data_IF_649591408965
#
_entry.id   IF_649591408965
#
_cell.length_a   1.000
_cell.length_b   1.000
_cell.length_c   1.000
_cell.angle_alpha   90.00
_cell.angle_beta   90.00
_cell.angle_gamma   90.00
#
_symmetry.space_group_name_H-M   'P 1'
#
loop_
_entity.id
_entity.type
_entity.pdbx_description
1 polymer ?
#
# COMPACT_ATOMS: atom_id res chain seq x y z
N UNK A 1 43.55 7.22 -17.39
CA UNK A 1 43.31 5.77 -17.60
C UNK A 1 41.98 5.74 -16.67
N UNK A 2 40.75 5.66 -16.66
CA UNK A 2 39.55 5.44 -15.56
C UNK A 2 39.52 4.66 -16.15
N UNK A 3 39.72 4.10 -14.32
CA UNK A 3 39.42 2.34 -14.24
C UNK A 3 37.72 1.64 -15.18
N UNK A 4 38.12 0.97 -15.07
CA UNK A 4 37.02 -0.05 -16.69
C UNK A 4 35.85 0.13 -15.46
N UNK A 5 35.65 -0.40 -14.37
CA UNK A 5 34.28 0.06 -13.69
C UNK A 5 33.59 0.62 -13.60
N UNK A 6 34.61 2.03 -13.75
CA UNK A 6 33.63 3.48 -14.41
C UNK A 6 32.84 3.31 -15.79
N UNK A 7 33.24 2.85 -16.42
CA UNK A 7 32.66 2.29 -17.98
C UNK A 7 31.70 1.72 -18.01
N UNK A 8 31.47 0.33 -17.46
CA UNK A 8 30.44 -0.18 -16.90
C UNK A 8 29.13 0.20 -15.56
N UNK A 9 29.67 1.03 -14.64
CA UNK A 9 28.66 1.55 -14.15
C UNK A 9 28.02 2.95 -14.73
N UNK A 10 28.64 3.52 -15.88
CA UNK A 10 27.93 4.95 -16.59
C UNK A 10 26.97 4.34 -17.56
N UNK A 11 26.34 3.01 -18.07
CA UNK A 11 25.41 2.23 -18.22
C UNK A 11 24.55 1.67 -17.44
N UNK A 12 24.79 2.00 -15.96
CA UNK A 12 23.62 1.65 -15.20
C UNK A 12 22.20 2.48 -14.78
N UNK A 13 21.11 2.34 -15.48
CA UNK A 13 19.88 2.82 -15.63
C UNK A 13 19.95 2.78 -13.79
N UNK A 14 19.92 2.31 -13.27
CA UNK A 14 19.72 2.44 -11.84
C UNK A 14 20.15 3.86 -11.26
N UNK A 15 21.56 4.27 -11.94
CA UNK A 15 21.75 5.63 -11.57
C UNK A 15 21.59 6.95 -12.67
N UNK A 16 20.69 7.63 -11.91
CA UNK A 16 20.63 9.13 -12.90
C UNK A 16 21.83 9.71 -12.73
N UNK A 17 22.64 10.11 -13.34
CA UNK A 17 23.89 11.46 -13.70
C UNK A 17 22.84 12.52 -14.14
N UNK A 18 22.08 12.64 -13.84
CA UNK A 18 21.08 14.06 -14.01
C UNK A 18 21.18 15.28 -13.18
N UNK A 19 22.25 15.81 -13.52
CA UNK A 19 22.78 17.05 -12.57
C UNK A 19 21.30 18.15 -12.60
N UNK A 20 21.08 18.85 -11.41
CA UNK A 20 19.76 19.52 -11.29
C UNK A 20 18.58 19.03 -11.78
N UNK A 21 17.48 20.38 -11.91
CA UNK A 21 16.49 19.94 -11.79
C UNK A 21 16.02 19.88 -13.38
N UNK A 22 17.14 20.83 -14.53
CA UNK A 22 17.42 20.89 -15.77
C UNK A 22 17.66 19.14 -16.37
N UNK A 23 18.46 18.50 -15.59
CA UNK A 23 19.04 16.85 -15.56
C UNK A 23 17.24 15.91 -15.61
N UNK A 24 16.80 16.14 -14.56
CA UNK A 24 15.66 15.65 -14.03
C UNK A 24 15.18 15.50 -15.18
N UNK A 25 14.38 16.47 -15.48
CA UNK A 25 13.06 16.76 -16.58
C UNK A 25 13.81 16.04 -17.84
N UNK A 26 14.80 16.25 -18.34
CA UNK A 26 15.74 15.46 -19.56
C UNK A 26 15.30 14.08 -19.40
N UNK A 27 15.85 13.35 -18.52
CA UNK A 27 16.01 12.01 -18.10
C UNK A 27 14.21 11.16 -17.93
N UNK A 28 13.56 12.15 -17.70
CA UNK A 28 12.36 12.02 -17.60
C UNK A 28 11.23 12.09 -18.41
N UNK A 29 11.56 13.17 -19.90
CA UNK A 29 11.28 12.76 -21.22
C UNK A 29 11.78 12.09 -22.13
N UNK A 30 12.99 11.55 -21.81
CA UNK A 30 13.69 10.65 -22.54
C UNK A 30 13.09 9.32 -22.24
N UNK A 31 13.28 8.86 -20.73
CA UNK A 31 12.19 7.85 -20.63
C UNK A 31 10.52 7.67 -21.03
N UNK A 32 9.83 8.72 -20.54
CA UNK A 32 8.50 8.69 -21.15
C UNK A 32 8.20 8.82 -23.31
N UNK A 33 9.66 9.14 -23.49
CA UNK A 33 9.92 8.81 -25.27
C UNK A 33 10.36 7.04 -25.63
N UNK A 34 10.96 6.73 -24.63
CA UNK A 34 11.36 5.59 -24.59
C UNK A 34 10.06 4.14 -24.59
N UNK A 35 8.96 4.72 -23.88
CA UNK A 35 7.75 3.88 -23.59
C UNK A 35 7.99 3.50 -22.12
N UNK A 36 8.75 4.19 -21.19
CA UNK A 36 9.18 3.68 -20.05
C UNK A 36 7.57 4.53 -19.29
N UNK A 37 6.57 4.33 -19.28
CA UNK A 37 5.66 5.06 -18.78
C UNK A 37 5.32 5.16 -17.09
N UNK A 38 5.83 4.22 -16.48
CA UNK A 38 5.62 3.52 -15.00
C UNK A 38 4.60 3.98 -14.89
N UNK A 39 4.62 4.67 -13.80
CA UNK A 39 3.68 5.16 -13.04
C UNK A 39 2.50 6.63 -13.53
N UNK A 40 2.96 6.93 -14.44
CA UNK A 40 2.32 8.11 -15.24
C UNK A 40 0.65 7.69 -15.70
N UNK A 41 0.68 6.79 -16.35
CA UNK A 41 -0.67 6.39 -16.45
C UNK A 41 -1.75 6.62 -15.52
N UNK A 42 -1.39 6.00 -14.20
CA UNK A 42 -2.06 6.41 -13.53
C UNK A 42 -2.33 7.76 -12.46
N UNK A 43 -1.32 8.94 -12.56
CA UNK A 43 -1.30 9.75 -12.35
C UNK A 43 -2.08 10.58 -13.26
N UNK A 44 -1.61 10.86 -14.58
CA UNK A 44 -2.76 11.21 -15.42
C UNK A 44 -3.97 11.01 -14.85
N UNK A 45 -4.78 9.52 -14.91
CA UNK A 45 -5.54 9.09 -14.46
C UNK A 45 -6.35 9.77 -13.37
N UNK A 46 -5.62 10.11 -12.07
CA UNK A 46 -5.71 10.46 -11.05
C UNK A 46 -5.86 12.13 -11.17
N UNK A 47 -5.32 13.02 -11.99
CA UNK A 47 -5.52 14.51 -12.11
C UNK A 47 -6.88 14.72 -12.84
N UNK A 48 -6.81 13.54 -14.12
CA UNK A 48 -8.58 13.96 -14.56
C UNK A 48 -9.31 13.83 -13.41
N UNK A 49 -9.54 12.48 -13.09
CA UNK A 49 -10.87 12.64 -12.35
C UNK A 49 -11.27 13.42 -11.57
N UNK A 50 -9.80 14.24 -10.37
CA UNK A 50 -9.57 14.54 -9.82
C UNK A 50 -10.16 16.42 -9.88
N UNK A 51 -9.97 16.46 -11.47
CA UNK A 51 -10.30 17.50 -11.82
C UNK A 51 -11.59 17.89 -12.43
N UNK A 52 -12.15 16.32 -12.98
CA UNK A 52 -13.64 16.39 -13.52
C UNK A 52 -14.60 16.78 -12.06
N UNK A 53 -13.92 15.54 -11.56
CA UNK A 53 -14.89 15.91 -10.20
C UNK A 53 -15.48 17.21 -9.30
N UNK A 54 -13.68 17.76 -9.45
CA UNK A 54 -13.76 19.33 -8.62
C UNK A 54 -14.70 20.28 -9.58
N UNK A 55 -14.88 19.96 -11.22
CA UNK A 55 -15.57 21.03 -11.85
C UNK A 55 -16.95 20.80 -11.05
N UNK A 56 -17.34 19.55 -11.31
CA UNK A 56 -18.91 18.90 -10.56
C UNK A 56 -19.39 19.62 -9.14
N UNK A 57 -18.03 18.95 -8.73
CA UNK A 57 -18.36 19.65 -7.25
C UNK A 57 -17.95 20.45 -6.83
N UNK A 58 -17.96 21.40 -6.37
CA UNK A 58 -17.12 22.66 -5.32
C UNK A 58 -16.35 22.05 -4.25
N UNK A 59 -17.07 21.17 -3.41
CA UNK A 59 -16.35 20.74 -1.93
C UNK A 59 -15.80 19.33 -2.68
N UNK A 60 -15.05 19.11 -3.45
CA UNK A 60 -14.86 17.60 -3.91
C UNK A 60 -13.49 18.01 -2.98
N UNK A 61 -12.38 19.06 -3.49
CA UNK A 61 -11.24 19.38 -2.82
C UNK A 61 -10.82 19.83 -1.59
N UNK A 62 -12.67 19.77 -0.84
CA UNK A 62 -12.60 21.03 0.30
C UNK A 62 -11.63 19.96 1.58
N UNK A 63 -10.80 20.10 2.43
CA UNK A 63 -10.22 19.26 3.46
C UNK A 63 -10.72 18.65 3.95
N UNK A 64 -11.92 18.87 4.30
CA UNK A 64 -12.96 17.64 5.69
C UNK A 64 -13.34 16.43 4.26
N UNK A 65 -13.83 16.43 2.99
CA UNK A 65 -13.89 15.27 2.32
C UNK A 65 -12.55 14.83 1.94
N UNK A 66 -11.31 15.81 1.77
CA UNK A 66 -10.10 14.57 1.09
C UNK A 66 -9.88 14.01 2.64
N UNK A 67 -10.08 14.40 4.10
CA UNK A 67 -9.84 13.68 5.10
C UNK A 67 -10.92 12.07 5.04
N UNK A 68 -12.13 12.55 4.97
CA UNK A 68 -12.71 11.25 4.57
C UNK A 68 -12.11 10.17 3.45
N UNK A 69 -12.03 11.30 2.01
CA UNK A 69 -10.91 10.06 1.13
C UNK A 69 -9.73 9.54 1.90
N UNK A 70 -9.24 9.94 2.76
CA UNK A 70 -8.12 9.30 3.39
C UNK A 70 -8.48 8.31 3.93
N UNK A 71 -9.80 8.32 5.22
CA UNK A 71 -9.91 7.09 5.54
C UNK A 71 -10.65 6.11 5.19
N UNK A 72 -11.36 6.19 3.71
CA UNK A 72 -11.74 4.87 2.45
C UNK A 72 -10.65 4.88 1.84
N UNK A 73 -9.11 5.39 1.38
CA UNK A 73 -8.46 5.16 0.38
C UNK A 73 -7.52 3.93 1.86
N UNK A 74 -7.45 4.44 2.85
CA UNK A 74 -6.62 3.28 4.08
C UNK A 74 -7.57 2.34 4.21
N UNK A 75 -8.60 2.24 4.30
CA UNK A 75 -9.81 1.01 4.33
C UNK A 75 -9.67 -0.11 2.66
N UNK A 76 -9.71 0.70 1.85
CA UNK A 76 -9.08 -0.39 0.71
C UNK A 76 -8.01 -0.66 0.36
N UNK A 77 -6.57 0.52 0.69
CA UNK A 77 -5.36 -0.27 1.14
C UNK A 77 -5.02 -1.00 1.58
N UNK A 78 -5.60 -0.96 2.45
CA UNK A 78 -5.01 -2.53 3.64
C UNK A 78 -5.50 -3.16 3.21
N UNK A 79 -6.62 -3.92 2.52
CA UNK A 79 -7.35 -4.44 2.17
C UNK A 79 -6.15 -4.98 0.34
N UNK A 80 -6.07 -4.22 -0.06
CA UNK A 80 -5.10 -4.16 -1.13
C UNK A 80 -3.96 -4.74 -0.97
N UNK A 81 -2.87 -4.69 0.02
CA UNK A 81 -1.81 -5.14 0.90
C UNK A 81 -1.92 -6.77 0.44
N UNK A 82 -2.72 -7.48 0.98
CA UNK A 82 -3.31 -8.55 1.22
C UNK A 82 -3.08 -9.23 -0.75
N UNK A 83 -3.93 -8.41 -1.70
CA UNK A 83 -3.96 -8.63 -3.05
C UNK A 83 -3.08 -8.57 -4.00
N UNK A 84 -1.72 -7.46 -3.05
CA UNK A 84 -0.35 -7.44 -4.09
C UNK A 84 0.43 -8.46 -3.69
N UNK A 85 0.48 -9.56 -2.63
CA UNK A 85 0.73 -10.43 -2.17
C UNK A 85 0.58 -11.52 -3.65
N UNK A 86 -0.81 -11.81 -3.70
CA UNK A 86 -1.20 -12.84 -4.24
C UNK A 86 -0.79 -12.57 -5.95
N UNK A 87 -1.17 -11.03 -6.27
CA UNK A 87 -0.51 -10.56 -7.29
C UNK A 87 0.67 -11.00 -7.92
N UNK A 88 1.77 -10.78 -6.90
CA UNK A 88 3.16 -11.60 -7.16
C UNK A 88 3.39 -12.67 -7.39
N UNK A 89 2.31 -13.72 -7.02
CA UNK A 89 2.30 -15.21 -7.49
C UNK A 89 1.92 -15.54 -8.63
N UNK A 90 1.18 -14.11 -9.30
CA UNK A 90 0.41 -14.55 -10.55
C UNK A 90 -0.84 -15.26 -10.39
N UNK A 91 -1.36 -14.93 -9.12
CA UNK A 91 -2.76 -15.65 -8.71
C UNK A 91 -4.14 -14.49 -8.42
N UNK A 92 -4.95 -14.80 -8.09
CA UNK A 92 -6.07 -13.83 -8.43
C UNK A 92 -7.16 -14.10 -7.12
N UNK A 93 -7.71 -13.34 -6.33
CA UNK A 93 -8.70 -13.44 -5.18
C UNK A 93 -10.00 -12.60 -5.62
N UNK A 94 -10.94 -13.10 -5.95
CA UNK A 94 -12.22 -12.60 -6.06
C UNK A 94 -13.07 -12.62 -4.64
N UNK A 95 -12.05 -13.26 -3.76
CA UNK A 95 -13.40 -13.21 -2.86
C UNK A 95 -12.83 -12.09 -1.71
N UNK A 96 -11.98 -11.71 -1.78
CA UNK A 96 -11.47 -10.96 -0.99
C UNK A 96 -12.82 -9.76 -0.31
N UNK A 97 -13.53 -9.05 -1.11
CA UNK A 97 -14.56 -8.26 -0.99
C UNK A 97 -15.64 -9.02 0.14
N UNK A 98 -15.71 -9.94 -0.19
CA UNK A 98 -16.58 -11.03 0.66
C UNK A 98 -16.24 -11.42 1.63
N UNK A 99 -15.09 -11.64 2.27
CA UNK A 99 -14.22 -12.09 3.61
C UNK A 99 -14.03 -10.63 4.32
N UNK A 100 -13.61 -9.46 3.43
CA UNK A 100 -13.86 -8.45 4.65
C UNK A 100 -15.50 -8.45 5.25
N UNK A 101 -16.33 -8.66 4.11
CA UNK A 101 -17.97 -8.44 4.96
C UNK A 101 -18.07 -9.73 5.96
N UNK A 102 -17.59 -10.99 5.82
CA UNK A 102 -17.88 -12.06 6.73
C UNK A 102 -17.23 -11.55 7.83
N UNK A 103 -15.58 -10.70 8.05
CA UNK A 103 -14.94 -10.34 9.04
C UNK A 103 -15.68 -9.13 9.80
N UNK A 104 -16.28 -8.38 9.27
CA UNK A 104 -17.36 -7.69 9.33
C UNK A 104 -18.60 -7.82 10.48
N UNK A 105 -19.31 -9.19 9.75
CA UNK A 105 -20.57 -10.05 10.48
C UNK A 105 -19.92 -10.59 11.67
N UNK A 106 -18.71 -11.24 11.78
CA UNK A 106 -18.20 -12.07 12.53
C UNK A 106 -18.14 -11.48 13.99
N UNK A 107 -17.27 -10.27 13.74
CA UNK A 107 -16.38 -9.39 14.34
C UNK A 107 -18.36 -8.18 15.11
N UNK A 108 -19.12 -7.90 14.30
CA UNK A 108 -20.42 -7.59 15.02
C UNK A 108 -21.02 -8.55 15.59
N UNK A 109 -21.40 -9.38 15.42
CA UNK A 109 -22.31 -10.77 15.81
C UNK A 109 -21.09 -10.94 17.70
N UNK A 110 -20.16 -11.39 17.30
CA UNK A 110 -19.33 -10.99 18.72
C UNK A 110 -19.51 -10.30 19.41
N UNK A 111 -19.05 -9.25 19.04
CA UNK A 111 -18.92 -8.28 19.80
C UNK A 111 -20.03 -7.60 20.99
N UNK A 112 -20.83 -7.18 19.93
CA UNK A 112 -22.27 -6.52 19.63
C UNK A 112 -23.77 -7.21 20.13
N UNK A 113 -23.61 -8.68 19.33
CA UNK A 113 -24.74 -9.39 20.06
C UNK A 113 -24.37 -10.25 21.03
N UNK A 114 -22.92 -10.76 20.92
CA UNK A 114 -22.75 -11.86 22.15
C UNK A 114 -21.81 -11.32 23.26
N UNK A 115 -21.93 -9.77 23.10
CA UNK A 115 -21.35 -9.31 24.04
C UNK A 115 -19.61 -9.13 24.59
N UNK A 116 -19.25 -10.28 23.45
CA UNK A 116 -17.28 -10.77 23.72
C UNK A 116 -16.29 -9.27 23.51
N UNK A 117 -15.18 -9.37 24.17
CA UNK A 117 -14.77 -8.09 24.65
C UNK A 117 -14.32 -8.08 22.74
N UNK A 118 -13.87 -6.62 22.28
CA UNK A 118 -13.49 -6.36 20.78
C UNK A 118 -12.43 -6.78 20.32
N UNK A 119 -11.30 -7.34 21.23
CA UNK A 119 -9.96 -7.81 20.41
C UNK A 119 -10.30 -9.04 20.33
N UNK A 120 -11.05 -9.88 21.12
CA UNK A 120 -10.92 -11.15 20.76
C UNK A 120 -12.30 -11.33 19.66
N UNK A 121 -12.97 -10.89 19.38
CA UNK A 121 -13.98 -10.62 18.40
C UNK A 121 -13.17 -10.16 17.20
N UNK A 122 -11.80 -9.64 17.11
CA UNK A 122 -11.16 -9.24 15.84
C UNK A 122 -10.36 -10.34 15.83
N UNK A 123 -9.88 -11.23 16.77
CA UNK A 123 -8.73 -12.12 17.03
C UNK A 123 -9.81 -13.20 15.92
N UNK A 124 -11.11 -13.67 16.53
CA UNK A 124 -11.69 -14.40 15.88
C UNK A 124 -12.10 -14.29 14.18
N UNK A 125 -12.17 -13.40 13.92
CA UNK A 125 -12.22 -12.75 12.60
C UNK A 125 -10.93 -12.97 11.95
N UNK A 126 -9.68 -12.60 12.59
CA UNK A 126 -8.44 -12.91 11.59
C UNK A 126 -7.78 -14.57 11.68
N UNK A 127 -8.54 -15.21 12.26
CA UNK A 127 -8.43 -16.70 12.63
C UNK A 127 -9.77 -17.30 11.60
N UNK A 128 -10.42 -16.73 11.29
CA UNK A 128 -10.94 -16.80 10.05
C UNK A 128 -10.56 -16.38 8.93
N UNK A 129 -10.58 -15.53 8.83
CA UNK A 129 -9.67 -14.96 7.41
C UNK A 129 -8.31 -16.06 7.17
N UNK A 130 -7.61 -16.23 8.13
CA UNK A 130 -6.53 -17.51 7.73
C UNK A 130 -7.15 -19.02 7.70
N UNK A 131 -8.16 -18.97 8.39
CA UNK A 131 -8.71 -20.25 8.09
C UNK A 131 -9.46 -20.54 6.57
N UNK A 132 -10.39 -19.35 5.66
CA UNK A 132 -10.21 -19.64 4.70
C UNK A 132 -8.97 -19.45 3.51
N UNK A 133 -8.10 -18.76 3.86
CA UNK A 133 -6.86 -18.46 3.34
C UNK A 133 -6.27 -19.81 3.24
N UNK A 134 -6.46 -20.78 4.18
CA UNK A 134 -5.81 -22.17 4.52
C UNK A 134 -6.35 -23.04 3.95
N UNK A 135 -7.69 -23.16 3.65
CA UNK A 135 -8.80 -23.94 2.53
C UNK A 135 -8.14 -23.46 1.29
N UNK A 136 -8.04 -22.35 0.43
CA UNK A 136 -7.75 -21.78 -0.83
C UNK A 136 -6.64 -22.14 -0.99
N UNK A 137 -5.42 -22.14 -0.23
CA UNK A 137 -4.42 -23.05 -0.37
C UNK A 137 -4.00 -25.00 -0.51
N UNK A 138 -5.04 -25.36 0.51
CA UNK A 138 -5.04 -26.28 0.06
C UNK A 138 -6.19 -26.84 -1.25
N UNK A 139 -6.50 -26.29 -1.50
CA UNK A 139 -7.71 -26.66 -2.75
C UNK A 139 -6.54 -26.24 -3.95
N UNK A 140 -5.81 -25.30 -3.95
CA UNK A 140 -5.14 -25.44 -5.08
C UNK A 140 -3.54 -25.75 -5.01
N UNK A 141 -2.95 -26.51 -3.53
CA UNK A 141 -1.16 -26.92 -3.78
C UNK A 141 -2.27 -28.33 -3.82
N UNK A 142 -3.31 -28.93 -3.61
CA UNK A 142 -3.36 -30.15 -3.52
C UNK A 142 -4.20 -30.75 -4.53
N UNK A 143 -5.17 -30.31 -4.73
CA UNK A 143 -6.62 -30.67 -5.96
C UNK A 143 -6.42 -29.92 -6.89
N UNK A 144 -5.12 -28.77 -7.40
CA UNK A 144 -4.82 -27.68 -8.53
C UNK A 144 -5.79 -27.75 -9.20
N UNK A 145 -7.22 -26.96 -8.18
CA UNK A 145 -8.15 -26.03 -8.76
C UNK A 145 -7.26 -24.78 -8.68
N UNK A 146 -7.57 -24.04 -9.92
CA UNK A 146 -7.66 -22.61 -10.16
C UNK A 146 -7.43 -21.85 -9.17
N UNK A 147 -6.97 -20.74 -8.79
CA UNK A 147 -6.85 -19.77 -7.84
C UNK A 147 -8.54 -19.80 -7.87
N UNK A 148 -8.64 -18.46 -9.38
CA UNK A 148 -10.04 -17.78 -9.93
C UNK A 148 -11.12 -18.87 -9.43
N UNK A 149 -11.31 -20.03 -9.76
CA UNK A 149 -12.08 -20.38 -9.63
C UNK A 149 -12.36 -21.05 -8.05
N UNK A 150 -11.40 -21.24 -7.13
CA UNK A 150 -12.20 -21.21 -5.99
C UNK A 150 -12.33 -20.55 -5.29
N UNK A 151 -11.84 -19.10 -5.57
CA UNK A 151 -12.06 -18.03 -4.97
C UNK A 151 -13.52 -17.46 -5.18
N UNK A 152 -13.84 -17.55 -6.47
CA UNK A 152 -14.97 -17.09 -7.32
C UNK A 152 -15.93 -18.06 -6.45
N UNK A 153 -15.95 -18.97 -6.37
CA UNK A 153 -16.71 -20.06 -5.42
C UNK A 153 -16.64 -19.75 -3.95
N UNK A 154 -15.83 -19.46 -3.23
CA UNK A 154 -15.85 -18.21 -2.28
C UNK A 154 -16.70 -17.24 -2.04
N UNK A 155 -16.34 -16.50 -2.93
CA UNK A 155 -16.70 -15.15 -3.11
C UNK A 155 -18.38 -15.20 -2.91
N UNK A 156 -19.18 -16.57 -3.08
CA UNK A 156 -20.92 -16.62 -2.88
C UNK A 156 -20.89 -17.21 -1.96
N UNK A 157 -19.98 -18.68 -1.46
CA UNK A 157 -19.86 -19.38 0.08
C UNK A 157 -19.46 -17.90 1.26
N UNK A 158 -18.68 -17.07 1.50
CA UNK A 158 -18.37 -16.45 1.89
C UNK A 158 -19.70 -14.90 2.15
N UNK A 159 -20.31 -15.11 1.52
CA UNK A 159 -21.29 -13.73 0.78
C UNK A 159 -22.95 -14.54 1.91
N UNK A 160 -22.96 -15.92 1.18
CA UNK A 160 -23.82 -16.70 2.03
C UNK A 160 -23.68 -16.78 3.53
N UNK A 161 -22.55 -17.14 3.83
CA UNK A 161 -21.72 -17.14 5.61
C UNK A 161 -22.79 -15.89 6.02
N UNK A 162 -21.63 -14.72 5.46
CA UNK A 162 -22.41 -13.58 6.20
C UNK A 162 -23.72 -13.30 6.72
N UNK A 163 -24.22 -13.20 5.62
CA UNK A 163 -25.54 -13.19 5.96
C UNK A 163 -26.60 -14.12 6.96
N UNK A 164 -25.84 -15.44 6.78
CA UNK A 164 -26.64 -16.82 7.30
C UNK A 164 -25.70 -15.96 9.27
N UNK A 165 -24.80 -15.40 9.16
CA UNK A 165 -24.65 -15.02 10.32
C UNK A 165 -24.86 -14.16 10.84
N UNK A 166 -25.42 -12.59 10.05
CA UNK A 166 -26.36 -11.34 10.72
C UNK A 166 -27.39 -11.87 10.60
N UNK A 167 -28.16 -12.98 10.45
CA UNK A 167 -29.16 -13.32 10.90
C UNK A 167 -30.56 -12.58 9.68
N UNK A 168 -31.72 -12.33 10.24
CA UNK A 168 -32.69 -12.71 9.32
C UNK A 168 -32.86 -10.60 9.05
N UNK A 169 -31.79 -9.69 10.13
CA UNK A 169 -31.50 -8.16 10.12
C UNK A 169 -30.95 -8.08 8.85
N UNK A 170 -29.97 -8.96 8.64
CA UNK A 170 -28.91 -8.66 7.50
C UNK A 170 -27.87 -7.11 8.13
N UNK A 171 -27.83 -7.05 8.79
CA UNK A 171 -27.26 -6.10 9.80
C UNK A 171 -27.10 -5.64 11.16
N UNK A 172 -25.75 -4.94 11.58
CA UNK A 172 -25.66 -4.44 12.54
C UNK A 172 -25.26 -3.26 13.19
N UNK A 173 -25.46 -2.79 14.04
CA UNK A 173 -25.43 -1.23 13.95
C UNK A 173 -24.13 -1.31 15.16
N UNK A 174 -22.74 -0.80 14.83
CA UNK A 174 -21.68 -0.71 16.02
C UNK A 174 -22.38 0.53 16.60
N UNK A 175 -21.74 0.51 18.30
CA UNK A 175 -21.72 1.87 18.97
C UNK A 175 -20.97 3.19 18.16
N UNK A 176 -21.00 3.88 18.05
CA UNK A 176 -20.54 5.57 17.25
C UNK A 176 -19.31 5.60 17.98
N UNK A 177 -19.16 5.75 19.49
CA UNK A 177 -18.64 5.93 20.80
C UNK A 177 -17.31 5.14 20.97
N UNK A 178 -17.42 3.81 19.89
CA UNK A 178 -16.94 3.02 20.12
C UNK A 178 -15.09 3.03 20.02
N UNK A 179 -14.27 2.65 20.17
CA UNK A 179 -13.22 2.69 19.77
C UNK A 179 -12.96 2.11 18.59
N UNK A 180 -13.33 1.37 18.27
CA UNK A 180 -13.19 0.54 16.13
C UNK A 180 -13.49 1.80 15.60
N UNK A 181 -15.12 2.38 15.62
CA UNK A 181 -15.59 3.07 14.52
C UNK A 181 -14.96 4.18 15.18
N UNK A 182 -14.53 5.13 16.09
CA UNK A 182 -13.71 5.90 16.31
C UNK A 182 -12.33 6.06 15.29
N UNK A 183 -11.52 4.83 15.85
CA UNK A 183 -10.22 4.87 14.95
C UNK A 183 -11.00 4.63 13.48
N UNK A 184 -11.44 3.84 13.09
CA UNK A 184 -11.70 3.78 11.28
C UNK A 184 -12.24 5.12 10.62
N UNK A 185 -12.96 5.72 11.03
CA UNK A 185 -13.72 6.96 10.96
C UNK A 185 -13.49 8.50 11.34
N UNK A 186 -12.80 8.72 12.77
CA UNK A 186 -13.20 9.75 13.18
C UNK A 186 -11.41 10.53 13.83
N UNK A 187 -10.73 9.19 14.57
CA UNK A 187 -9.59 9.54 15.07
C UNK A 187 -8.62 9.90 14.06
N UNK A 188 -8.29 11.37 14.47
CA UNK A 188 -7.12 11.89 13.41
C UNK A 188 -5.57 12.42 14.07
N UNK A 189 -4.40 12.11 13.93
CA UNK A 189 -3.44 13.01 14.63
C UNK A 189 -3.73 14.28 14.91
N UNK A 190 -3.19 15.10 16.15
CA UNK A 190 -3.19 16.25 16.30
C UNK A 190 -2.02 16.67 15.55
N UNK A 191 -2.10 18.05 15.14
CA UNK A 191 -1.51 18.99 14.10
C UNK A 191 0.30 18.58 13.86
N UNK A 192 0.71 18.91 15.08
CA UNK A 192 1.95 18.93 15.67
C UNK A 192 2.65 17.27 14.96
N UNK A 193 1.85 16.12 15.43
CA UNK A 193 2.05 14.76 14.91
C UNK A 193 2.44 14.88 14.03
N UNK A 194 1.30 15.43 12.61
CA UNK A 194 0.98 15.10 11.29
C UNK A 194 2.11 15.66 10.51
N UNK A 195 2.22 16.91 10.84
CA UNK A 195 3.24 17.53 10.75
C UNK A 195 5.14 16.75 10.28
N UNK A 196 5.53 16.12 11.91
CA UNK A 196 6.59 15.65 11.89
C UNK A 196 6.35 13.92 11.24
N UNK A 197 4.98 13.55 10.88
CA UNK A 197 4.71 12.07 10.66
C UNK A 197 5.02 12.79 8.77
N UNK A 198 5.13 14.01 7.98
CA UNK A 198 5.15 14.70 7.11
C UNK A 198 6.96 14.85 6.45
N UNK A 199 7.65 14.76 7.91
CA UNK A 199 8.83 14.85 7.46
C UNK A 199 9.70 13.35 7.04
N UNK A 200 8.80 12.95 7.61
CA UNK A 200 9.66 10.97 7.63
C UNK A 200 9.94 10.61 6.34
N UNK A 201 8.92 10.48 4.98
CA UNK A 201 9.90 10.15 3.63
C UNK A 201 10.58 11.00 3.21
N UNK A 202 11.00 12.47 3.64
CA UNK A 202 11.71 13.11 3.13
C UNK A 202 13.65 12.85 3.86
N UNK A 203 13.28 12.29 5.20
CA UNK A 203 14.74 12.07 5.71
C UNK A 203 14.96 10.90 5.38
N UNK A 204 13.73 9.74 5.67
CA UNK A 204 14.06 8.18 5.10
C UNK A 204 14.97 8.58 3.45
N UNK A 205 14.62 9.22 2.54
CA UNK A 205 15.08 9.46 1.45
C UNK A 205 16.44 9.89 1.29
N UNK A 206 16.41 11.04 2.23
CA UNK A 206 18.03 11.90 2.43
C UNK A 206 18.91 9.85 3.15
N UNK A 207 18.57 9.69 3.91
CA UNK A 207 19.06 8.37 4.78
C UNK A 207 19.66 7.55 3.84
N UNK A 208 18.39 6.74 3.30
CA UNK A 208 18.59 5.70 2.60
C UNK A 208 19.70 6.03 1.04
N UNK A 209 19.64 7.50 0.64
CA UNK A 209 20.42 7.67 -0.19
C UNK A 209 22.29 8.53 0.25
N UNK A 210 22.34 8.39 1.05
CA UNK A 210 23.11 9.00 1.79
C UNK A 210 24.19 7.24 2.12
N UNK A 211 23.52 6.40 2.42
CA UNK A 211 23.91 5.09 2.69
C UNK A 211 24.55 4.60 1.47
N UNK A 212 23.41 4.50 0.57
CA UNK A 212 23.79 3.52 -0.76
C UNK A 212 25.20 4.50 -2.11
N UNK A 213 24.98 5.63 -1.78
CA UNK A 213 26.09 6.81 -1.73
C UNK A 213 27.25 6.32 -1.09
N UNK A 214 27.60 5.89 0.04
CA UNK A 214 28.69 5.90 1.03
C UNK A 214 29.32 4.49 0.46
N UNK A 215 28.34 3.24 0.56
CA UNK A 215 29.06 2.16 -0.47
C UNK A 215 28.99 1.48 -1.85
N UNK A 216 28.32 2.64 -2.45
CA UNK A 216 28.82 2.74 -3.98
C UNK A 216 30.39 3.22 -4.24
N UNK A 217 30.29 4.22 -3.56
CA UNK A 217 32.26 5.00 -3.14
C UNK A 217 33.34 4.05 -2.38
N UNK A 218 32.64 3.07 -1.88
CA UNK A 218 33.78 2.48 -0.97
C UNK A 218 34.66 1.32 -2.15
N UNK A 219 33.43 0.83 -3.44
CA UNK A 219 33.82 0.52 -4.35
C UNK A 219 34.20 0.88 -5.65
N UNK A 220 34.28 2.09 -5.49
CA UNK A 220 34.78 2.76 -6.62
C UNK A 220 33.70 3.10 -7.69
N UNK A 221 32.50 2.77 -7.41
CA UNK A 221 31.43 2.95 -8.05
C UNK A 221 30.74 4.23 -8.01
N UNK A 222 30.32 5.11 -9.12
CA UNK A 222 29.77 5.93 -9.62
C UNK A 222 28.39 6.52 -8.25
N UNK A 223 28.19 7.57 -7.93
CA UNK A 223 26.91 7.64 -6.95
C UNK A 223 26.06 8.96 -7.34
N UNK A 224 25.02 9.34 -7.09
CA UNK A 224 24.08 10.45 -7.53
C UNK A 224 24.87 11.39 -6.47
N UNK A 225 24.65 12.60 -7.55
CA UNK A 225 25.21 14.02 -6.69
C UNK A 225 24.34 14.55 -5.24
N UNK A 226 25.28 14.65 -4.11
CA UNK A 226 24.23 15.33 -3.34
C UNK A 226 23.16 16.47 -3.22
N UNK A 227 23.05 17.02 -4.26
CA UNK A 227 22.52 17.82 -4.98
C UNK A 227 21.30 17.49 -5.85
N UNK A 228 21.11 16.44 -6.22
CA UNK A 228 20.13 15.80 -6.85
C UNK A 228 19.09 15.23 -5.46
N UNK A 229 19.74 14.12 -4.59
CA UNK A 229 19.31 13.86 -3.70
C UNK A 229 18.59 15.29 -2.83
N UNK A 230 18.91 15.63 -2.34
CA UNK A 230 18.69 17.00 -1.48
C UNK A 230 17.56 17.59 -2.23
N UNK A 231 17.12 17.88 -3.79
CA UNK A 231 16.40 18.49 -4.38
C UNK A 231 15.51 17.62 -4.22
N UNK A 232 15.38 16.22 -4.18
CA UNK A 232 14.18 15.44 -4.34
C UNK A 232 13.69 15.20 -3.07
N UNK A 233 14.65 15.42 -1.99
CA UNK A 233 14.07 15.06 -0.57
C UNK A 233 13.11 16.47 -0.05
N UNK A 234 13.88 17.40 -0.78
CA UNK A 234 13.22 18.38 0.09
C UNK A 234 11.75 18.94 -1.19
N UNK A 235 12.28 18.37 -2.51
CA UNK A 235 10.46 18.80 -3.10
C UNK A 235 9.30 17.97 -2.34
N UNK A 236 9.84 16.59 -1.79
CA UNK A 236 8.94 15.10 -1.53
C UNK A 236 8.71 16.21 -0.06
N UNK A 237 9.13 16.47 0.57
CA UNK A 237 8.71 16.73 1.76
C UNK A 237 7.92 18.09 1.43
N UNK A 238 8.25 19.34 0.67
CA UNK A 238 7.77 20.37 0.65
C UNK A 238 5.96 19.78 0.49
N UNK A 239 6.28 19.29 -0.76
CA UNK A 239 4.94 18.77 -1.47
C UNK A 239 4.03 17.97 -0.33
N UNK A 240 4.38 17.10 0.63
CA UNK A 240 3.79 16.38 1.35
C UNK A 240 3.33 17.19 2.79
N UNK A 241 4.02 18.69 3.15
CA UNK A 241 3.98 19.58 3.93
C UNK A 241 2.52 19.93 3.84
N UNK A 242 2.60 20.69 2.33
CA UNK A 242 1.77 21.47 1.86
C UNK A 242 0.44 20.80 1.98
N UNK A 243 0.21 19.44 1.35
CA UNK A 243 -0.72 18.29 1.67
C UNK A 243 -1.16 18.10 3.39
N UNK A 244 -0.80 18.09 3.97
CA UNK A 244 -0.48 18.08 5.69
C UNK A 244 -1.30 19.21 6.10
N UNK A 245 -0.94 20.56 5.91
CA UNK A 245 -1.08 21.87 6.37
C UNK A 245 -2.60 21.66 5.62
N UNK A 246 -3.35 21.65 4.16
CA UNK A 246 -4.55 21.66 3.91
C UNK A 246 -5.42 20.96 4.50
N UNK A 247 -4.87 19.67 5.01
CA UNK A 247 -5.69 18.51 5.63
C UNK A 247 -6.00 19.35 7.11
N UNK A 248 -4.72 19.85 7.75
CA UNK A 248 -5.11 20.34 9.08
C UNK A 248 -6.01 21.49 9.21
N UNK A 249 -6.35 21.93 7.83
CA UNK A 249 -7.71 23.39 8.02
C UNK A 249 -9.10 22.25 8.24
N UNK A 250 -8.66 21.47 8.02
CA UNK A 250 -10.14 20.91 8.01
C UNK A 250 -10.31 19.49 9.94
N UNK A 251 -10.38 18.32 9.50
CA UNK A 251 -9.57 17.15 10.56
C UNK A 251 -8.83 17.12 11.14
N UNK A 252 -7.96 17.09 9.83
CA UNK A 252 -6.38 16.54 10.37
C UNK A 252 -6.07 15.48 9.29
N UNK A 253 -5.14 14.47 9.41
CA UNK A 253 -4.39 13.60 9.04
C UNK A 253 -4.93 12.08 9.89
N UNK A 254 -5.72 11.38 9.31
CA UNK A 254 -6.44 9.95 10.24
C UNK A 254 -5.52 9.38 10.56
N UNK A 255 -5.46 8.43 11.75
CA UNK A 255 -4.26 7.60 11.84
C UNK A 255 -4.51 6.38 11.66
N UNK A 256 -5.95 5.60 10.94
CA UNK A 256 -6.17 4.90 10.41
C UNK A 256 -5.23 4.78 8.96
N UNK A 257 -5.25 6.20 8.25
CA UNK A 257 -3.75 6.42 7.23
C UNK A 257 -3.02 6.48 7.64
N UNK A 258 -2.57 7.18 8.72
CA UNK A 258 -0.96 6.57 9.36
C UNK A 258 -0.50 5.18 9.34
N UNK A 259 -1.72 4.14 10.28
CA UNK A 259 -1.77 2.57 10.01
C UNK A 259 -1.14 1.78 8.19
N UNK A 260 -2.57 2.29 8.04
CA UNK A 260 -1.45 1.94 6.36
C UNK A 260 -0.50 1.90 5.51
N UNK A 261 0.19 3.34 5.78
CA UNK A 261 1.59 3.48 5.84
C UNK A 261 2.22 3.23 6.17
N UNK A 262 2.47 2.67 7.45
CA UNK A 262 2.99 1.70 8.54
C UNK A 262 2.96 0.73 7.45
N UNK A 263 1.98 0.07 7.39
CA UNK A 263 2.20 -1.54 6.65
C UNK A 263 2.53 -1.53 5.35
N UNK A 264 2.51 -0.60 4.49
CA UNK A 264 2.67 -0.13 2.84
C UNK A 264 4.39 -0.60 3.45
N UNK A 265 4.96 0.05 4.87
CA UNK A 265 6.21 0.05 4.63
C UNK A 265 6.56 -1.48 5.23
N UNK A 266 6.05 -2.00 5.98
CA UNK A 266 6.67 -3.39 7.09
C UNK A 266 6.20 -4.01 6.01
N UNK A 267 4.89 -4.24 4.95
CA UNK A 267 5.21 -5.24 3.90
C UNK A 267 6.07 -4.80 2.39
N UNK A 268 6.87 -3.40 2.57
CA UNK A 268 7.66 -3.58 1.59
C UNK A 268 9.02 -3.91 2.11
N UNK A 269 9.18 -3.53 2.91
CA UNK A 269 10.79 -4.75 3.80
C UNK A 269 10.12 -5.94 3.75
N UNK A 270 9.37 -6.62 4.09
CA UNK A 270 9.27 -8.13 4.07
C UNK A 270 9.89 -8.49 2.54
N UNK A 271 8.77 -8.01 1.28
CA UNK A 271 8.92 -8.74 0.12
C UNK A 271 10.10 -8.26 -0.02
N UNK A 272 10.94 -7.37 0.07
CA UNK A 272 12.19 -6.81 -0.32
C UNK A 272 13.78 -7.55 0.01
N UNK A 273 13.43 -7.55 1.77
CA UNK A 273 14.35 -7.63 2.39
C UNK A 273 14.29 -9.29 3.50
N UNK A 274 13.48 -10.25 3.22
CA UNK A 274 13.20 -11.02 4.10
C UNK A 274 13.46 -12.14 2.66
N UNK A 275 13.54 -13.54 3.44
CA UNK A 275 14.07 -14.44 2.22
C UNK A 275 12.41 -15.70 1.82
N UNK A 276 11.57 -14.62 2.82
CA UNK A 276 10.15 -15.20 2.31
C UNK A 276 9.54 -14.00 1.14
N UNK A 277 9.78 -12.88 1.12
CA UNK A 277 9.41 -11.78 -0.42
C UNK A 277 10.35 -12.56 -1.24
N UNK A 278 11.97 -12.84 -1.56
CA UNK A 278 12.37 -13.67 -2.31
C UNK A 278 11.92 -14.36 -2.90
N UNK A 279 11.31 -15.55 -1.86
CA UNK A 279 10.82 -16.31 -2.56
C UNK A 279 9.46 -16.44 -3.12
N UNK A 280 8.38 -15.48 -3.08
CA UNK A 280 7.40 -14.82 -3.37
C UNK A 280 7.76 -14.69 -5.21
N UNK A 281 8.66 -13.79 -4.76
CA UNK A 281 9.37 -12.83 -6.17
C UNK A 281 9.62 -14.10 -7.23
N UNK A 282 10.33 -15.37 -6.63
CA UNK A 282 11.26 -16.64 -7.33
C UNK A 282 9.69 -16.80 -8.02
N UNK A 283 8.29 -17.87 -6.90
CA UNK A 283 8.18 -18.26 -7.29
C UNK A 283 6.77 -17.48 -8.40
N UNK A 284 6.49 -16.60 -8.41
CA UNK A 284 5.32 -15.38 -9.26
C UNK A 284 6.44 -15.28 -11.25
N UNK A 285 8.03 -15.48 -10.19
CA UNK A 285 8.70 -14.91 -12.17
C UNK A 285 8.37 -16.29 -12.53
N UNK A 286 8.72 -17.09 -12.40
CA UNK A 286 8.64 -18.97 -12.61
C UNK A 286 8.59 -20.08 -11.51
N UNK A 287 7.72 -20.51 -11.12
CA UNK A 287 7.46 -21.54 -10.29
C UNK A 287 8.50 -23.12 -10.88
N UNK A 288 9.02 -23.30 -11.50
CA UNK A 288 9.87 -24.50 -11.96
C UNK A 288 11.22 -24.07 -11.68
N UNK A 289 11.63 -23.10 -12.21
CA UNK A 289 12.92 -22.08 -11.99
C UNK A 289 13.03 -21.78 -10.24
N UNK A 290 12.19 -21.58 -9.62
CA UNK A 290 12.29 -21.57 -8.10
C UNK A 290 12.39 -22.99 -7.80
N UNK A 291 11.83 -23.61 -7.80
CA UNK A 291 11.56 -25.21 -7.08
C UNK A 291 12.97 -25.96 -7.58
N UNK A 292 13.34 -25.25 -8.64
CA UNK A 292 14.96 -26.14 -8.73
C UNK A 292 16.03 -25.49 -8.27
N UNK A 293 15.78 -24.28 -7.80
CA UNK A 293 17.01 -23.45 -7.50
C UNK A 293 16.96 -24.02 -5.48
N UNK A 294 15.80 -24.18 -4.64
CA UNK A 294 15.28 -24.85 -3.60
C UNK A 294 14.64 -23.88 -2.93
#
# INVERSE_FOLDING_TARGET
NKPASLALDRSDERVSHADGIGGMIRAFVSRVRSGDLGMLPVAIGLIVISTVFSILNPIFLAPNNLVNLLFDCATVGIISLGIVCLLILGEIDLSVGSMSGLASAIIGVLWVNSGMSLPLAIAAALVAGAAVGALYAMLYNRLGMPSFVATLAGLLALLGLQLYILGPTGSINLPYASPLVRFGQILVMPDWLSHLFALVPGAVLIVAGLVIRQRRQAVNLSSQPLSSLAVKAVVLTVVIQIAVYYLNLGRGVPWMFGLFVALVVILNYALTKTKWGRSMFAVGGNREAARRSG
#
